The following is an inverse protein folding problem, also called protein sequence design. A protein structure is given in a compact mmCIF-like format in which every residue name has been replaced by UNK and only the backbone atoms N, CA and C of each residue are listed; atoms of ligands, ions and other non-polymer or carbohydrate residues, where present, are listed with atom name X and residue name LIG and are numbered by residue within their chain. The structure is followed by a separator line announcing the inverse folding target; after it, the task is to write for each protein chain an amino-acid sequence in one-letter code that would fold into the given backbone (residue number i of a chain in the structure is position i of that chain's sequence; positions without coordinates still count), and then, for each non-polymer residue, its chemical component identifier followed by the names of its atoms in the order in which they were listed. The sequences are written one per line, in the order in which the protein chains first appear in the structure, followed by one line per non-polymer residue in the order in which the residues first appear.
data_IF_461119098511
#
_entry.id   IF_461119098511
#
_cell.length_a   1.000
_cell.length_b   1.000
_cell.length_c   1.000
_cell.angle_alpha   90.00
_cell.angle_beta   90.00
_cell.angle_gamma   90.00
#
_symmetry.space_group_name_H-M   'P 1'
#
loop_
_entity.id
_entity.type
_entity.pdbx_description
1 polymer ?
#
# COMPACT_ATOMS: atom_id res chain seq x y z
N UNK A 1 11.48 0.89 6.89
CA UNK A 1 11.48 -0.69 5.76
C UNK A 1 11.10 -0.53 4.84
N UNK A 2 11.85 -0.40 3.75
CA UNK A 2 11.81 -0.91 2.44
C UNK A 2 11.55 -2.22 1.63
N UNK A 3 11.55 -3.34 2.14
CA UNK A 3 11.59 -4.34 1.11
C UNK A 3 10.93 -4.84 0.76
N UNK A 4 9.48 -4.71 1.19
CA UNK A 4 8.27 -4.93 0.52
C UNK A 4 8.07 -4.04 -0.81
N UNK A 5 8.36 -2.99 -0.78
CA UNK A 5 8.54 -2.08 -1.72
C UNK A 5 8.93 -2.79 -3.50
N UNK A 6 10.77 -3.26 -2.54
CA UNK A 6 11.52 -3.70 -3.75
C UNK A 6 10.66 -4.90 -4.29
N UNK A 7 9.95 -5.67 -3.30
CA UNK A 7 9.75 -7.31 -3.65
C UNK A 7 8.58 -6.69 -4.31
N UNK A 8 7.47 -6.10 -4.39
CA UNK A 8 6.46 -5.08 -5.08
C UNK A 8 7.08 -5.13 -6.78
N UNK A 9 8.20 -3.91 -6.56
CA UNK A 9 8.39 -3.49 -7.96
C UNK A 9 9.06 -4.86 -8.62
N UNK A 10 9.30 -5.91 -8.61
CA UNK A 10 9.72 -7.02 -9.06
C UNK A 10 8.67 -7.58 -9.80
N UNK A 11 7.48 -7.69 -9.08
CA UNK A 11 6.25 -8.40 -9.25
C UNK A 11 5.57 -7.06 -10.21
N UNK A 12 5.71 -5.85 -10.76
CA UNK A 12 5.14 -4.77 -11.46
C UNK A 12 4.15 -3.87 -10.72
N UNK A 13 4.11 -3.79 -9.51
CA UNK A 13 2.75 -3.70 -8.69
C UNK A 13 3.23 -2.16 -8.50
N UNK A 14 2.38 -1.09 -8.53
CA UNK A 14 2.39 0.29 -8.44
C UNK A 14 2.50 0.56 -7.19
N UNK A 15 3.45 1.08 -6.47
CA UNK A 15 3.70 1.72 -5.38
C UNK A 15 3.20 2.99 -4.99
N UNK A 16 2.90 3.52 -3.52
CA UNK A 16 3.02 5.25 -3.33
C UNK A 16 3.87 5.59 -2.48
N UNK A 17 4.30 6.59 -2.44
CA UNK A 17 5.16 7.19 -1.60
C UNK A 17 4.97 6.85 -0.05
N UNK A 18 3.81 7.66 0.28
CA UNK A 18 3.38 7.89 1.23
C UNK A 18 3.66 5.87 2.40
N UNK A 19 3.83 6.11 3.73
CA UNK A 19 4.11 4.97 4.39
C UNK A 19 3.86 5.32 5.66
N UNK A 20 2.88 4.64 6.16
CA UNK A 20 2.68 4.54 8.22
C UNK A 20 3.41 3.56 8.64
N UNK A 21 4.72 3.93 9.71
CA UNK A 21 5.31 3.52 10.40
C UNK A 21 4.71 3.64 12.08
N UNK A 22 4.40 2.32 12.11
CA UNK A 22 4.20 2.11 13.51
C UNK A 22 5.33 1.53 14.83
N UNK A 23 5.70 1.99 15.77
CA UNK A 23 6.84 1.69 16.64
C UNK A 23 5.73 1.12 17.66
N UNK A 24 6.61 0.16 18.22
CA UNK A 24 6.25 -0.76 19.34
C UNK A 24 6.49 -0.12 20.61
N UNK A 25 7.20 0.84 20.89
CA UNK A 25 7.44 1.96 21.90
C UNK A 25 6.27 3.03 22.23
N UNK A 26 5.72 3.45 20.75
CA UNK A 26 5.15 4.88 21.00
C UNK A 26 3.34 4.62 20.63
N UNK A 27 3.03 3.52 19.76
CA UNK A 27 2.06 3.04 18.99
C UNK A 27 1.49 2.27 19.38
N UNK A 28 1.54 1.75 20.65
CA UNK A 28 1.18 0.19 21.28
C UNK A 28 1.39 0.60 22.79
N UNK A 29 0.49 0.18 23.62
CA UNK A 29 0.47 -0.52 25.06
C UNK A 29 0.76 -1.98 24.68
N UNK A 30 1.94 -2.25 25.30
CA UNK A 30 2.31 -3.68 25.97
C UNK A 30 2.34 -3.84 26.78
N UNK A 31 1.75 -5.27 27.60
CA UNK A 31 1.95 -5.58 28.98
C UNK A 31 3.06 -6.60 29.09
N UNK A 32 2.60 -7.68 28.19
CA UNK A 32 3.22 -9.04 28.45
C UNK A 32 3.93 -9.22 26.90
N UNK A 33 5.39 -8.98 25.96
CA UNK A 33 5.70 -9.55 24.92
C UNK A 33 4.67 -10.63 24.34
N UNK A 34 4.47 -11.76 24.91
CA UNK A 34 3.70 -12.72 25.11
C UNK A 34 2.09 -12.59 24.78
N UNK A 35 1.65 -11.49 25.13
CA UNK A 35 -0.17 -11.29 24.95
C UNK A 35 -0.06 -9.90 23.39
N UNK A 36 -0.90 -9.81 22.69
CA UNK A 36 -1.65 -8.92 22.08
C UNK A 36 -1.57 -7.49 23.03
N UNK A 37 -1.05 -6.80 22.76
CA UNK A 37 -0.89 -5.33 22.26
C UNK A 37 -2.36 -4.89 22.28
N UNK A 38 -2.76 -3.12 22.66
CA UNK A 38 -3.89 -2.05 22.23
C UNK A 38 -3.38 -1.59 21.36
N UNK A 39 -3.33 -1.23 20.36
CA UNK A 39 -3.40 0.12 19.29
C UNK A 39 -3.61 1.36 19.98
N UNK A 40 -2.27 2.11 20.41
CA UNK A 40 -2.39 3.54 20.60
C UNK A 40 -1.98 4.22 20.16
N UNK A 41 -1.92 4.62 18.54
CA UNK A 41 -1.16 5.31 17.75
C UNK A 41 -1.06 6.82 18.51
N UNK A 42 0.25 7.48 17.94
CA UNK A 42 0.20 8.51 17.81
C UNK A 42 -0.26 9.65 17.06
N UNK A 43 -0.82 10.89 17.30
CA UNK A 43 -1.40 11.75 16.63
C UNK A 43 -1.04 12.11 15.60
N UNK A 44 0.39 11.99 14.69
CA UNK A 44 0.75 11.83 13.05
C UNK A 44 -0.06 11.08 12.76
N UNK A 45 -0.21 9.38 13.25
CA UNK A 45 -0.45 8.03 12.44
C UNK A 45 -1.80 8.04 11.86
N UNK A 46 -2.74 8.94 11.87
CA UNK A 46 -3.78 8.67 11.59
C UNK A 46 -4.04 9.65 10.30
N UNK A 47 -3.18 10.80 10.57
CA UNK A 47 -3.23 11.81 9.41
C UNK A 47 -2.49 11.21 8.03
N UNK A 48 -0.93 10.67 8.78
CA UNK A 48 -0.40 9.51 7.52
C UNK A 48 -0.92 8.53 7.00
N UNK A 49 -1.82 7.97 7.86
CA UNK A 49 -3.05 6.96 7.19
C UNK A 49 -3.67 7.52 5.58
N UNK A 50 -4.07 8.54 6.24
CA UNK A 50 -5.34 8.93 5.25
C UNK A 50 -4.44 9.56 4.08
N UNK A 51 -3.53 10.14 4.10
CA UNK A 51 -2.45 10.77 3.20
C UNK A 51 -1.82 9.04 2.55
N UNK A 52 -1.81 8.16 3.16
CA UNK A 52 -1.03 6.81 2.16
C UNK A 52 -2.34 6.47 1.42
N UNK A 53 -3.27 6.47 1.64
CA UNK A 53 -4.86 5.82 1.41
C UNK A 53 -4.93 6.60 0.50
N UNK A 54 -5.18 8.13 0.39
CA UNK A 54 -5.60 9.24 -0.73
C UNK A 54 -4.64 8.91 -2.04
N UNK A 55 -3.24 8.96 -1.71
CA UNK A 55 -2.42 8.44 -2.54
C UNK A 55 -3.00 7.03 -3.30
N UNK A 56 -3.39 6.14 -2.81
CA UNK A 56 -3.28 4.96 -3.16
C UNK A 56 -4.97 4.99 -3.97
N UNK A 57 -5.75 5.28 -3.58
CA UNK A 57 -6.90 5.82 -4.02
C UNK A 57 -6.61 6.66 -5.81
N UNK A 58 -5.78 7.46 -5.68
CA UNK A 58 -5.65 9.19 -6.96
C UNK A 58 -5.01 7.78 -7.71
N UNK A 59 -3.77 7.17 -7.12
CA UNK A 59 -3.00 6.49 -8.47
C UNK A 59 -3.34 4.98 -8.96
N UNK A 60 -4.18 4.03 -7.91
CA UNK A 60 -5.29 2.96 -8.53
C UNK A 60 -6.52 3.61 -9.74
N UNK A 61 -7.15 4.48 -9.47
CA UNK A 61 -7.69 5.50 -10.30
C UNK A 61 -7.08 5.83 -11.58
N UNK A 62 -6.24 6.59 -11.28
CA UNK A 62 -5.02 7.39 -12.77
C UNK A 62 -4.58 6.12 -13.73
N UNK A 63 -4.39 4.41 -13.14
CA UNK A 63 -3.72 3.83 -13.80
C UNK A 63 -4.58 2.72 -14.17
N UNK A 64 -6.07 2.92 -13.78
CA UNK A 64 -7.14 2.11 -14.17
C UNK A 64 -7.05 2.09 -15.86
N UNK A 65 -7.12 2.69 -16.51
CA UNK A 65 -7.24 2.80 -18.09
C UNK A 65 -5.94 2.31 -18.46
N UNK A 66 -5.04 2.03 -18.03
CA UNK A 66 -4.36 1.06 -18.67
C UNK A 66 -4.44 -0.43 -18.40
N UNK A 67 -4.93 -0.75 -17.10
CA UNK A 67 -5.12 -1.68 -17.11
C UNK A 67 -6.73 -2.60 -18.32
N UNK A 68 -7.04 -1.57 -18.04
CA UNK A 68 -8.36 -1.50 -18.69
C UNK A 68 -8.50 -1.92 -20.62
N UNK A 69 -6.71 -1.03 -21.36
CA UNK A 69 -6.65 -0.73 -22.22
C UNK A 69 -5.50 -1.99 -22.42
N UNK A 70 -4.83 -2.47 -21.71
CA UNK A 70 -4.94 -4.19 -21.86
C UNK A 70 -5.52 -5.08 -22.06
N UNK A 71 -6.56 -4.82 -21.25
CA UNK A 71 -7.69 -5.92 -21.00
C UNK A 71 -8.48 -5.79 -22.96
N UNK A 72 -8.19 -4.83 -23.12
CA UNK A 72 -8.99 -4.91 -25.11
C UNK A 72 -8.61 -5.28 -26.01
N UNK A 73 -6.67 -5.16 -25.31
CA UNK A 73 -5.85 -5.77 -26.38
C UNK A 73 -5.95 -7.02 -26.96
N UNK A 74 -6.22 -8.14 -26.59
CA UNK A 74 -6.37 -9.42 -27.34
C UNK A 74 -7.84 -10.06 -27.25
N UNK A 75 -8.93 -10.26 -28.62
CA UNK A 75 -8.57 -11.18 -29.18
C UNK A 75 -8.46 -11.15 -30.59
N UNK A 76 -7.83 -10.41 -31.37
CA UNK A 76 -7.45 -10.17 -32.76
C UNK A 76 -5.87 -11.00 -33.21
N UNK A 77 -4.98 -10.73 -32.49
CA UNK A 77 -3.72 -11.00 -32.72
C UNK A 77 -3.78 -12.60 -33.15
N UNK A 78 -4.42 -13.39 -33.01
CA UNK A 78 -4.01 -14.93 -33.09
C UNK A 78 -5.02 -15.68 -33.78
N UNK A 79 -5.29 -14.65 -34.93
CA UNK A 79 -6.37 -15.39 -36.56
C UNK A 79 -5.42 -14.84 -37.69
N UNK A 80 -4.10 -14.73 -37.51
CA UNK A 80 -3.49 -14.31 -39.00
C UNK A 80 -2.38 -15.73 -39.44
#
# INVERSE_FOLDING_TARGET
MEHLRLTMTELRVANVRTQVALSAFTDFEITDPAEPGVITPGEHQEPALVEMLDEVIAWSRALKSLRGAIASAEPEAVRA
#
